data_IF_115263939196
#
_entry.id   IF_115263939196
#
_cell.length_a   1.000
_cell.length_b   1.000
_cell.length_c   1.000
_cell.angle_alpha   90.00
_cell.angle_beta   90.00
_cell.angle_gamma   90.00
#
_symmetry.space_group_name_H-M   'P 1'
#
loop_
_entity.id
_entity.type
_entity.pdbx_description
1 polymer ?
#
# COMPACT_ATOMS: atom_id res chain seq x y z
N UNK A 1 -21.75 32.37 -13.17
CA UNK A 1 -22.88 30.80 -12.73
C UNK A 1 -22.42 30.59 -15.00
N UNK A 2 -21.35 29.54 -14.98
CA UNK A 2 -21.13 28.72 -16.21
C UNK A 2 -20.28 27.52 -16.10
N UNK A 3 -20.47 26.24 -15.36
CA UNK A 3 -19.50 25.57 -15.83
C UNK A 3 -19.13 24.96 -17.36
N UNK A 4 -18.16 24.95 -17.88
CA UNK A 4 -17.78 24.41 -19.38
C UNK A 4 -17.64 22.94 -18.74
N UNK A 5 -18.56 22.22 -19.43
CA UNK A 5 -18.05 20.56 -19.85
C UNK A 5 -16.96 20.39 -20.84
N UNK A 6 -16.00 20.01 -20.47
CA UNK A 6 -14.42 19.72 -21.20
C UNK A 6 -14.49 18.07 -20.56
N UNK A 7 -15.35 16.98 -22.19
CA UNK A 7 -14.40 16.13 -22.54
C UNK A 7 -13.02 15.82 -22.12
N UNK A 8 -13.24 14.06 -21.68
CA UNK A 8 -11.87 13.44 -21.91
C UNK A 8 -10.97 14.36 -21.45
N UNK A 9 -10.24 14.38 -20.02
CA UNK A 9 -9.29 14.33 -19.72
C UNK A 9 -8.34 13.15 -19.52
N UNK A 10 -7.47 12.81 -20.55
CA UNK A 10 -6.20 11.93 -20.26
C UNK A 10 -5.49 12.49 -19.12
N UNK A 11 -5.64 11.55 -17.72
CA UNK A 11 -4.93 12.40 -17.16
C UNK A 11 -3.34 11.89 -17.42
N UNK A 12 -2.53 12.42 -17.76
CA UNK A 12 -1.29 12.17 -18.29
C UNK A 12 -0.69 12.43 -16.97
N UNK A 13 0.21 11.32 -16.75
CA UNK A 13 0.94 11.01 -15.52
C UNK A 13 1.75 11.93 -14.91
N UNK A 14 1.06 13.45 -14.59
CA UNK A 14 2.09 14.38 -14.10
C UNK A 14 2.90 13.86 -12.70
N UNK A 15 3.90 14.48 -12.93
CA UNK A 15 4.27 14.03 -11.56
C UNK A 15 4.26 15.76 -10.95
N UNK A 16 3.30 16.20 -9.84
CA UNK A 16 2.71 16.65 -9.18
C UNK A 16 4.19 16.51 -7.94
N UNK A 17 3.79 17.69 -7.43
CA UNK A 17 4.36 17.77 -5.52
C UNK A 17 3.05 18.12 -5.41
N UNK A 18 2.63 17.45 -4.02
CA UNK A 18 1.75 17.64 -3.21
C UNK A 18 1.51 18.68 -2.22
N UNK A 19 0.85 19.53 -1.94
CA UNK A 19 0.62 20.35 -0.87
C UNK A 19 0.15 19.40 0.50
N UNK A 20 0.67 20.15 1.50
CA UNK A 20 0.44 19.07 2.49
C UNK A 20 -0.81 19.02 3.42
N UNK A 21 -1.83 19.20 2.97
CA UNK A 21 -3.08 19.50 3.39
C UNK A 21 -4.15 17.91 3.18
N UNK A 22 -3.34 16.82 3.42
CA UNK A 22 -4.28 15.52 3.63
C UNK A 22 -3.42 15.03 4.94
N UNK A 23 -4.55 14.91 5.94
CA UNK A 23 -4.33 13.97 7.31
C UNK A 23 -3.01 13.23 7.26
N UNK A 24 -3.06 11.92 6.58
CA UNK A 24 -2.27 11.21 5.73
C UNK A 24 -1.00 11.51 5.93
N UNK A 25 -0.84 12.63 5.25
CA UNK A 25 0.70 13.21 4.82
C UNK A 25 1.06 13.65 6.10
N UNK A 26 0.14 14.51 6.88
CA UNK A 26 0.82 14.78 8.26
C UNK A 26 1.31 13.62 9.17
N UNK A 27 0.33 12.96 9.42
CA UNK A 27 0.63 11.59 10.06
C UNK A 27 1.56 11.17 9.65
N UNK A 28 2.43 10.63 7.94
CA UNK A 28 3.21 10.52 7.95
C UNK A 28 4.40 11.11 7.78
N UNK A 29 4.41 12.22 8.01
CA UNK A 29 5.15 13.15 8.66
C UNK A 29 5.92 13.14 9.67
N UNK A 30 4.98 12.72 10.66
CA UNK A 30 5.13 12.22 12.48
C UNK A 30 5.43 10.91 12.92
N UNK A 31 5.38 9.93 11.55
CA UNK A 31 5.74 8.60 11.43
C UNK A 31 7.07 8.16 11.39
N UNK A 32 7.10 8.62 9.89
CA UNK A 32 8.37 8.56 9.36
C UNK A 32 9.59 9.68 8.55
N UNK A 33 8.85 11.04 9.32
CA UNK A 33 9.41 12.24 8.40
C UNK A 33 9.27 12.54 6.90
N UNK A 34 8.31 12.04 6.76
CA UNK A 34 7.64 12.23 5.04
C UNK A 34 7.55 13.92 4.98
N UNK A 35 8.17 14.83 4.38
CA UNK A 35 8.45 15.99 3.62
C UNK A 35 7.18 15.98 2.90
N UNK A 36 5.75 16.90 2.57
CA UNK A 36 4.78 16.30 1.20
C UNK A 36 5.77 17.15 0.13
N UNK A 37 6.29 18.16 0.24
CA UNK A 37 6.96 18.73 -0.81
C UNK A 37 8.18 17.99 -1.63
N UNK A 38 8.34 16.92 -1.36
CA UNK A 38 9.12 15.60 -1.57
C UNK A 38 8.95 14.41 -2.85
N UNK A 39 6.95 14.25 -2.55
CA UNK A 39 6.48 13.18 -3.04
C UNK A 39 6.52 13.59 -4.22
N UNK A 40 6.87 12.78 -5.15
CA UNK A 40 6.60 12.29 -6.25
C UNK A 40 4.89 12.07 -6.71
N UNK A 41 4.12 12.06 -7.73
CA UNK A 41 3.09 11.36 -7.78
C UNK A 41 2.67 11.30 -9.20
N UNK A 42 1.80 9.98 -9.47
CA UNK A 42 1.08 10.14 -10.67
C UNK A 42 -0.34 8.75 -10.47
N UNK A 43 -1.24 9.56 -10.75
CA UNK A 43 -3.10 9.25 -10.42
C UNK A 43 -3.83 10.26 -9.91
N UNK A 44 -4.23 9.87 -8.70
CA UNK A 44 -5.59 10.27 -7.96
C UNK A 44 -4.81 10.95 -6.34
N UNK A 45 -4.34 11.72 -6.25
CA UNK A 45 -3.69 12.18 -4.72
C UNK A 45 -4.76 12.10 -3.85
N UNK A 46 -6.12 12.26 -4.15
CA UNK A 46 -7.41 12.35 -2.88
C UNK A 46 -7.97 10.79 -2.45
N UNK A 47 -6.97 9.83 -3.05
CA UNK A 47 -7.18 8.66 -2.41
C UNK A 47 -6.39 7.92 -1.45
N UNK A 48 -5.78 9.27 -1.01
CA UNK A 48 -4.75 9.30 0.50
C UNK A 48 -6.12 9.71 1.56
N UNK A 49 -7.12 10.57 1.29
CA UNK A 49 -8.22 11.05 2.45
C UNK A 49 -9.29 10.26 2.81
N UNK A 50 -9.91 8.79 1.76
CA UNK A 50 -10.87 7.99 2.16
C UNK A 50 -10.49 7.32 3.69
N UNK A 51 -11.11 6.56 4.32
CA UNK A 51 -11.09 5.90 5.41
C UNK A 51 -10.44 4.95 5.21
N UNK A 52 -9.80 4.04 5.65
CA UNK A 52 -9.61 2.31 6.05
C UNK A 52 -8.43 2.17 5.09
N UNK A 53 -7.59 2.56 4.81
CA UNK A 53 -6.69 2.73 4.22
C UNK A 53 -5.73 1.50 4.81
N UNK A 54 -5.34 0.52 4.43
CA UNK A 54 -5.32 -0.99 4.62
C UNK A 54 -3.96 -1.17 3.84
N UNK A 55 -2.76 -1.20 4.76
CA UNK A 55 -1.52 -1.25 4.41
C UNK A 55 -1.34 -3.21 4.31
N UNK A 56 -0.39 -3.26 3.11
CA UNK A 56 -0.57 -5.18 2.83
C UNK A 56 0.92 -5.41 2.24
N UNK A 57 1.32 -6.08 3.27
CA UNK A 57 2.34 -6.53 3.31
C UNK A 57 2.75 -8.08 3.42
N UNK A 58 4.07 -8.67 2.76
CA UNK A 58 4.38 -10.22 2.71
C UNK A 58 5.97 -10.15 2.29
N UNK A 59 6.56 -11.45 3.37
CA UNK A 59 7.79 -11.60 2.98
C UNK A 59 7.55 -12.19 1.66
N UNK A 60 9.09 -12.19 1.15
CA UNK A 60 9.21 -13.10 -0.27
C UNK A 60 9.46 -14.73 -0.29
N UNK A 61 9.84 -14.96 0.70
CA UNK A 61 9.34 -16.55 1.01
C UNK A 61 8.08 -16.44 1.75
N UNK A 62 7.06 -17.15 0.74
CA UNK A 62 5.53 -17.70 2.08
C UNK A 62 5.77 -19.19 2.15
N UNK A 63 5.41 -19.60 3.13
CA UNK A 63 4.91 -20.43 3.61
C UNK A 63 3.81 -21.40 2.81
N UNK A 64 3.72 -22.56 2.55
CA UNK A 64 2.71 -23.30 1.61
C UNK A 64 1.36 -23.04 2.24
N UNK A 65 0.79 -23.22 3.38
CA UNK A 65 0.41 -23.18 4.06
C UNK A 65 -0.79 -21.77 3.56
N UNK A 66 0.10 -21.13 4.30
CA UNK A 66 -0.55 -19.30 3.55
C UNK A 66 -0.37 -19.05 2.19
N UNK A 67 -0.16 -19.84 0.73
CA UNK A 67 -1.39 -19.23 -0.60
C UNK A 67 -2.31 -19.23 -0.82
N UNK A 68 -3.12 -20.41 -0.71
CA UNK A 68 -4.29 -20.25 -0.64
C UNK A 68 -5.05 -19.16 0.68
N UNK A 69 -5.31 -19.24 1.56
CA UNK A 69 -5.37 -18.14 2.53
C UNK A 69 -4.82 -16.69 1.51
N UNK A 70 -4.13 -16.32 0.79
CA UNK A 70 -3.67 -15.23 0.28
C UNK A 70 -4.45 -14.74 -0.76
N UNK A 71 -5.05 -15.68 -0.87
CA UNK A 71 -5.44 -15.55 -2.60
C UNK A 71 -7.07 -15.48 -1.92
N UNK A 72 -7.43 -16.38 -1.40
CA UNK A 72 -8.83 -15.58 0.16
C UNK A 72 -8.75 -14.43 -0.38
N UNK A 73 -7.86 -14.08 0.54
CA UNK A 73 -7.91 -12.57 1.37
C UNK A 73 -7.71 -11.16 0.47
N UNK A 74 -6.86 -12.18 -1.09
CA UNK A 74 -6.97 -10.57 -1.76
C UNK A 74 -8.36 -10.59 -3.09
N UNK A 75 -8.68 -11.88 -2.62
CA UNK A 75 -10.23 -11.78 -3.17
C UNK A 75 -11.09 -10.96 -2.17
N UNK A 76 -11.16 -11.63 -1.06
CA UNK A 76 -11.68 -10.83 -0.09
C UNK A 76 -12.00 -8.84 -0.08
N UNK A 77 -10.95 -8.71 0.31
CA UNK A 77 -10.27 -7.17 0.07
C UNK A 77 -10.81 -6.30 -1.17
N UNK A 78 -10.91 -6.99 -2.80
CA UNK A 78 -11.15 -6.59 -4.01
C UNK A 78 -13.15 -7.00 -3.57
N UNK A 79 -13.26 -7.82 -3.19
CA UNK A 79 -15.21 -8.03 -3.40
C UNK A 79 -16.02 -6.97 -2.15
N UNK A 80 -15.04 -6.58 -0.95
CA UNK A 80 -15.63 -5.52 -0.06
C UNK A 80 -15.14 -4.69 -0.04
N UNK A 81 -14.25 -3.91 -1.01
CA UNK A 81 -14.31 -2.73 -1.63
C UNK A 81 -12.92 -1.88 -0.70
N UNK A 82 -12.16 -2.70 0.30
CA UNK A 82 -11.25 -2.35 1.27
C UNK A 82 -10.52 -1.56 0.18
N UNK A 83 -10.26 -0.04 0.85
CA UNK A 83 -8.60 0.55 -0.05
C UNK A 83 -6.89 0.20 0.46
N UNK A 84 -6.80 -0.66 0.02
CA UNK A 84 -5.29 -0.61 -0.21
C UNK A 84 -4.30 0.21 -0.90
N UNK A 85 -2.86 0.20 0.26
CA UNK A 85 -1.32 0.89 0.29
C UNK A 85 -0.72 -0.71 0.03
N UNK A 86 0.34 -0.47 -0.55
CA UNK A 86 1.55 -1.51 -0.73
C UNK A 86 2.76 -1.34 -1.77
N UNK A 87 3.81 -1.60 -1.38
CA UNK A 87 4.42 -1.74 -2.45
C UNK A 87 4.75 -2.84 -3.34
N UNK A 88 3.85 -4.30 -3.23
CA UNK A 88 3.43 -4.89 -4.14
C UNK A 88 5.22 -5.72 -4.93
N UNK A 89 5.78 -5.57 -4.38
CA UNK A 89 7.11 -6.41 -4.80
C UNK A 89 7.28 -7.91 -4.59
N UNK A 90 6.80 -8.70 -3.38
CA UNK A 90 6.95 -9.65 -3.14
C UNK A 90 6.26 -10.28 -3.78
N UNK A 91 6.46 -11.84 -4.58
CA UNK A 91 5.97 -12.57 -5.32
C UNK A 91 4.12 -12.56 -4.85
N UNK A 92 3.89 -13.31 -3.53
CA UNK A 92 2.23 -12.79 -3.82
C UNK A 92 1.98 -11.37 -3.16
N UNK A 93 2.43 -10.79 -3.00
CA UNK A 93 2.24 -9.36 -3.13
C UNK A 93 1.54 -8.62 -4.06
N UNK A 94 2.04 -9.40 -5.43
CA UNK A 94 2.08 -9.27 -7.11
C UNK A 94 0.72 -9.53 -7.10
N UNK A 95 0.76 -11.19 -6.86
CA UNK A 95 -0.46 -11.90 -7.09
C UNK A 95 -1.69 -10.75 -6.84
N UNK A 96 -1.40 -10.77 -5.44
CA UNK A 96 -2.74 -9.75 -4.52
C UNK A 96 -3.45 -8.51 -5.58
N UNK A 97 -1.79 -7.66 -5.60
CA UNK A 97 -2.21 -6.52 -6.62
C UNK A 97 -3.03 -6.94 -8.02
N UNK A 98 -2.73 -7.94 -8.38
CA UNK A 98 -3.71 -8.52 -9.74
C UNK A 98 -5.02 -8.87 -9.42
N UNK A 99 -5.21 -9.39 -8.24
CA UNK A 99 -6.44 -9.13 -7.93
C UNK A 99 -7.30 -7.89 -7.69
N UNK A 100 -6.74 -6.57 -7.13
CA UNK A 100 -6.90 -5.65 -6.66
C UNK A 100 -7.02 -4.48 -7.84
N UNK A 101 -6.93 -4.92 -8.44
CA UNK A 101 -6.74 -4.26 -9.81
C UNK A 101 -7.58 -4.44 -10.82
N UNK A 102 -8.34 -5.56 -10.76
CA UNK A 102 -9.95 -5.72 -11.26
C UNK A 102 -10.98 -5.42 -10.47
N UNK A 103 -10.93 -5.02 -9.47
CA UNK A 103 -11.35 -4.51 -8.19
C UNK A 103 -11.99 -2.86 -8.37
N UNK A 104 -12.94 -2.21 -8.16
CA UNK A 104 -13.50 -1.09 -7.56
C UNK A 104 -12.96 -0.17 -6.53
N UNK A 105 -12.28 -0.58 -5.97
CA UNK A 105 -11.33 -0.05 -4.07
C UNK A 105 -10.42 0.46 -4.81
N UNK A 106 -10.13 1.40 -3.85
CA UNK A 106 -8.90 2.39 -3.91
C UNK A 106 -7.92 1.66 -3.87
N UNK A 107 -6.57 1.88 -4.91
CA UNK A 107 -4.97 1.23 -4.48
C UNK A 107 -4.35 2.13 -4.66
N UNK A 108 -3.14 2.35 -3.78
CA UNK A 108 -2.04 3.07 -3.58
C UNK A 108 -1.01 1.95 -4.03
N UNK A 109 0.11 2.28 -4.51
CA UNK A 109 1.42 1.56 -5.01
C UNK A 109 2.56 2.66 -4.66
N UNK A 110 3.25 2.00 -3.84
CA UNK A 110 4.40 2.69 -3.43
C UNK A 110 5.72 2.19 -3.79
N UNK A 111 6.54 2.72 -5.22
CA UNK A 111 7.52 1.60 -5.19
C UNK A 111 8.73 2.08 -4.69
N UNK A 112 9.93 1.52 -4.17
CA UNK A 112 10.69 1.28 -3.82
C UNK A 112 11.86 2.57 -4.20
N UNK A 113 11.95 3.11 -5.44
CA UNK A 113 12.21 3.87 -6.53
C UNK A 113 11.52 5.45 -6.81
N UNK A 114 11.93 6.08 -7.74
CA UNK A 114 11.74 7.53 -8.44
C UNK A 114 10.09 6.91 -9.50
N UNK A 115 9.92 7.88 -9.49
CA UNK A 115 8.62 7.56 -10.79
C UNK A 115 9.10 8.20 -11.75
N UNK A 116 10.02 8.79 -12.07
CA UNK A 116 10.77 10.04 -13.56
C UNK A 116 11.08 8.53 -14.16
N UNK A 117 10.52 9.02 -15.72
CA UNK A 117 10.34 7.54 -16.82
C UNK A 117 9.93 5.74 -16.45
N UNK A 118 8.70 5.95 -15.12
CA UNK A 118 8.17 4.64 -14.83
C UNK A 118 7.38 4.30 -16.04
N UNK A 119 7.09 3.21 -17.12
CA UNK A 119 6.59 2.64 -17.52
C UNK A 119 5.16 1.98 -16.85
N UNK A 120 4.28 2.41 -17.09
CA UNK A 120 2.64 2.14 -16.45
C UNK A 120 1.90 1.01 -17.66
N UNK A 121 1.70 -0.40 -16.52
CA UNK A 121 0.99 -1.21 -17.17
C UNK A 121 0.01 -0.59 -17.88
N UNK A 122 -0.59 -1.67 -18.96
CA UNK A 122 -2.54 -1.41 -19.62
C UNK A 122 -3.35 -1.50 -17.65
N UNK A 123 -3.07 -2.64 -17.38
CA UNK A 123 -3.82 -2.18 -16.11
C UNK A 123 -4.25 -0.67 -15.10
N UNK A 124 -2.73 -0.62 -14.69
CA UNK A 124 -2.61 0.24 -13.62
C UNK A 124 -2.73 1.88 -14.76
N UNK A 125 -2.98 1.78 -16.19
CA UNK A 125 -3.44 3.58 -16.96
C UNK A 125 -4.87 3.25 -16.94
N UNK A 126 -5.38 2.38 -16.97
CA UNK A 126 -6.71 2.14 -16.73
C UNK A 126 -7.51 2.58 -15.18
N UNK A 127 -6.76 2.15 -14.18
CA UNK A 127 -7.06 2.37 -12.77
C UNK A 127 -6.54 3.35 -12.64
N UNK A 128 -5.68 4.27 -13.86
CA UNK A 128 -5.80 5.67 -13.29
C UNK A 128 -6.46 6.56 -13.79
N UNK A 129 -6.94 5.93 -14.77
CA UNK A 129 -8.42 6.62 -15.80
C UNK A 129 -9.39 6.72 -15.14
N UNK A 130 -9.87 5.67 -14.53
CA UNK A 130 -10.59 5.24 -13.59
C UNK A 130 -10.91 5.96 -12.09
N UNK A 131 -9.43 6.57 -11.97
CA UNK A 131 -9.29 7.96 -10.48
C UNK A 131 -9.49 6.72 -9.38
N UNK A 132 -8.93 5.42 -9.51
CA UNK A 132 -8.78 4.53 -8.64
C UNK A 132 -7.26 4.37 -8.22
N UNK A 133 -6.22 4.70 -8.80
CA UNK A 133 -5.21 4.02 -8.74
C UNK A 133 -4.13 5.67 -8.02
N UNK A 134 -3.17 5.44 -7.13
CA UNK A 134 -2.66 6.33 -6.92
C UNK A 134 -0.91 5.88 -6.92
N UNK A 135 -0.21 6.18 -7.91
CA UNK A 135 1.47 5.73 -7.62
C UNK A 135 2.03 6.88 -6.35
N UNK A 136 2.97 6.62 -6.03
CA UNK A 136 3.16 7.54 -4.79
C UNK A 136 5.04 7.31 -4.33
N UNK A 137 5.82 8.09 -4.56
CA UNK A 137 7.35 7.67 -3.95
C UNK A 137 7.95 8.80 -3.61
N UNK A 138 8.45 9.30 -2.56
CA UNK A 138 9.49 10.07 -1.87
C UNK A 138 10.94 10.21 -2.69
N UNK A 139 11.27 8.72 -3.11
CA UNK A 139 12.34 8.31 -3.82
C UNK A 139 13.37 9.18 -5.03
N UNK A 140 14.35 9.24 -4.82
CA UNK A 140 15.07 9.94 -6.06
C UNK A 140 15.65 9.12 -6.96
N UNK A 141 16.48 7.91 -6.26
CA UNK A 141 17.22 6.65 -6.79
C UNK A 141 16.71 5.10 -6.58
N UNK A 142 17.23 4.16 -7.21
CA UNK A 142 16.90 2.94 -6.96
C UNK A 142 17.99 2.13 -6.09
N UNK A 143 17.95 2.08 -5.15
CA UNK A 143 18.95 1.28 -3.81
C UNK A 143 18.25 0.29 -3.40
N UNK A 144 19.15 -0.56 -2.76
CA UNK A 144 18.14 -2.26 -2.06
C UNK A 144 17.62 -1.60 -0.28
N UNK A 145 17.92 -0.70 -0.34
CA UNK A 145 17.95 0.07 1.50
C UNK A 145 16.81 1.06 1.25
N UNK A 146 16.09 1.21 0.41
CA UNK A 146 15.10 1.92 -0.23
C UNK A 146 13.47 0.58 0.39
N UNK A 147 13.94 -0.32 0.31
CA UNK A 147 12.45 -1.45 0.47
C UNK A 147 12.25 -1.28 1.93
N UNK A 148 13.00 -1.38 3.07
CA UNK A 148 12.79 -0.76 4.46
C UNK A 148 12.12 0.36 4.58
N UNK A 149 12.60 1.93 3.98
CA UNK A 149 12.65 2.84 4.19
C UNK A 149 10.90 2.55 3.54
N UNK A 150 10.75 2.22 2.17
CA UNK A 150 9.18 2.45 1.68
C UNK A 150 8.25 1.50 2.30
N UNK A 151 8.60 0.07 3.36
CA UNK A 151 7.40 -0.49 4.07
C UNK A 151 7.32 0.34 5.17
N UNK A 152 8.06 1.13 5.56
CA UNK A 152 8.26 1.98 6.83
C UNK A 152 6.43 3.33 6.63
N UNK A 153 7.34 3.98 5.30
CA UNK A 153 6.37 5.06 5.10
C UNK A 153 4.90 4.48 3.96
N UNK A 154 5.02 3.41 3.53
CA UNK A 154 3.53 2.65 3.63
C UNK A 154 2.58 2.33 4.42
N UNK A 155 3.29 2.19 5.84
CA UNK A 155 2.86 1.70 7.71
C UNK A 155 2.16 3.22 7.53
N UNK A 156 3.17 3.90 7.66
CA UNK A 156 3.27 5.02 8.18
C UNK A 156 2.11 5.98 7.32
N UNK A 157 1.53 5.95 6.09
CA UNK A 157 0.12 6.30 5.24
C UNK A 157 -0.94 5.62 5.45
N UNK A 158 -0.79 4.31 6.47
CA UNK A 158 -2.13 3.61 6.63
C UNK A 158 -2.60 4.16 7.79
N UNK A 159 -3.74 3.39 7.93
CA UNK A 159 -4.72 3.51 8.87
C UNK A 159 -4.29 1.81 9.71
N UNK A 160 -3.90 1.09 9.38
CA UNK A 160 -3.94 -0.28 9.46
C UNK A 160 -3.24 -1.48 8.76
N UNK A 161 -2.17 -1.90 9.20
CA UNK A 161 -1.27 -2.94 8.60
C UNK A 161 -2.37 -4.76 8.62
N UNK A 162 -2.07 -5.26 7.74
CA UNK A 162 -2.19 -6.43 7.01
C UNK A 162 -0.81 -6.66 6.64
N UNK A 163 -0.89 -7.96 7.67
CA UNK A 163 0.91 -8.56 7.08
C UNK A 163 -0.07 -10.74 6.48
N UNK A 164 0.54 -10.80 5.50
CA UNK A 164 -0.11 -11.98 4.78
C UNK A 164 1.06 -13.03 5.64
N UNK A 165 2.41 -12.68 5.44
CA UNK A 165 3.28 -13.04 6.17
C UNK A 165 4.86 -12.54 6.53
N UNK A 166 5.44 -12.86 7.45
CA UNK A 166 6.59 -12.02 7.78
C UNK A 166 7.67 -13.52 8.02
N UNK A 167 8.50 -13.00 7.35
CA UNK A 167 9.54 -14.21 7.47
C UNK A 167 10.96 -13.75 8.73
N UNK A 168 10.52 -15.17 9.57
CA UNK A 168 11.71 -14.60 10.85
C UNK A 168 13.24 -14.05 10.60
N UNK A 169 13.75 -13.20 11.18
CA UNK A 169 15.00 -12.52 10.86
C UNK A 169 15.08 -11.57 9.18
N UNK A 170 13.76 -11.68 8.81
CA UNK A 170 13.78 -11.07 7.60
C UNK A 170 13.45 -9.55 7.74
N UNK A 171 13.40 -8.54 6.88
CA UNK A 171 13.46 -7.10 6.36
C UNK A 171 12.24 -6.69 7.28
N UNK A 172 10.64 -7.42 6.59
CA UNK A 172 9.65 -7.22 6.84
C UNK A 172 9.76 -7.33 8.57
N UNK A 173 10.30 -7.71 8.94
CA UNK A 173 10.15 -7.92 10.98
C UNK A 173 10.55 -6.90 11.34
N UNK A 174 11.20 -5.74 11.40
CA UNK A 174 11.53 -5.00 11.76
C UNK A 174 10.34 -3.82 11.50
N UNK A 175 10.04 -4.02 10.17
CA UNK A 175 9.08 -2.83 10.33
C UNK A 175 7.07 -3.33 11.08
N UNK A 176 7.15 -4.87 10.91
CA UNK A 176 6.11 -4.86 11.75
C UNK A 176 6.10 -4.38 13.29
N UNK A 177 7.73 -4.72 13.88
CA UNK A 177 7.98 -4.34 14.82
C UNK A 177 7.77 -2.16 15.13
N UNK A 178 8.10 -1.82 14.08
CA UNK A 178 7.98 -0.57 14.40
C UNK A 178 6.68 -0.07 14.14
N UNK A 179 5.38 -0.79 13.60
CA UNK A 179 3.85 -0.53 13.20
C UNK A 179 3.14 -0.97 14.64
N UNK A 180 4.15 -1.97 15.57
CA UNK A 180 3.25 -2.14 16.82
C UNK A 180 3.39 -1.03 17.64
N UNK A 181 4.55 -0.34 17.49
CA UNK A 181 5.25 0.41 18.53
C UNK A 181 4.56 1.92 17.84
N UNK A 182 4.28 2.59 16.34
CA UNK A 182 3.15 3.55 16.28
C UNK A 182 1.75 3.31 16.74
N UNK A 183 1.59 1.86 17.67
CA UNK A 183 0.09 1.80 18.06
C UNK A 183 -0.63 1.97 16.87
N UNK A 184 -0.27 0.94 16.06
CA UNK A 184 -1.10 0.80 14.46
C UNK A 184 -2.13 -0.28 15.46
N UNK A 185 -3.25 -0.46 14.80
CA UNK A 185 -3.38 -2.38 14.55
C UNK A 185 -3.13 -2.98 13.35
N UNK A 186 -2.52 -4.12 13.81
CA UNK A 186 -1.66 -4.91 12.75
C UNK A 186 -2.17 -6.44 12.90
N UNK A 187 -3.16 -6.84 11.69
CA UNK A 187 -3.46 -8.21 11.41
C UNK A 187 -2.26 -9.08 10.71
N UNK A 188 -2.60 -10.60 11.07
CA UNK A 188 -1.64 -11.17 10.47
C UNK A 188 -2.85 -12.04 10.20
N UNK A 189 -2.25 -12.67 8.72
CA UNK A 189 -2.98 -14.28 8.29
C UNK A 189 -2.67 -15.42 9.75
N UNK A 190 -3.55 -16.18 10.36
CA UNK A 190 -3.81 -17.22 11.03
C UNK A 190 -2.95 -18.54 10.90
N UNK A 191 -2.35 -19.16 11.40
CA UNK A 191 -1.22 -19.66 11.43
C UNK A 191 0.03 -19.98 12.04
N UNK A 192 0.78 -21.39 12.54
CA UNK A 192 2.41 -21.82 13.20
C UNK A 192 3.09 -20.65 12.50
N UNK A 193 3.27 -20.45 11.12
CA UNK A 193 4.09 -19.65 10.93
C UNK A 193 4.24 -17.70 10.97
N UNK A 194 3.13 -17.10 11.76
CA UNK A 194 3.07 -16.10 11.99
C UNK A 194 2.39 -15.70 13.42
N UNK A 195 2.50 -17.36 13.98
CA UNK A 195 2.53 -17.31 15.96
C UNK A 195 3.27 -15.98 17.00
N UNK A 196 4.41 -15.75 16.14
CA UNK A 196 5.19 -14.65 16.53
C UNK A 196 4.72 -13.67 16.50
N UNK A 197 3.94 -12.68 14.66
CA UNK A 197 3.61 -11.61 15.61
C UNK A 197 2.44 -11.46 16.11
N UNK A 198 1.48 -12.75 16.34
CA UNK A 198 0.61 -12.35 17.51
C UNK A 198 0.95 -12.38 19.08
N UNK A 199 2.55 -13.24 19.38
CA UNK A 199 2.94 -13.05 20.42
C UNK A 199 3.31 -11.48 20.73
N UNK A 200 3.53 -11.00 19.25
CA UNK A 200 4.10 -8.91 19.50
C UNK A 200 2.69 -8.15 19.47
N UNK A 201 1.41 -8.63 19.81
CA UNK A 201 0.20 -8.02 19.72
C UNK A 201 -0.24 -7.76 18.67
N UNK A 202 0.42 -8.42 17.35
CA UNK A 202 -0.86 -8.30 16.12
C UNK A 202 -2.43 -9.14 16.73
N UNK A 203 -2.93 -9.04 16.10
CA UNK A 203 -4.58 -9.73 15.95
C UNK A 203 -4.25 -10.82 14.92
N UNK A 204 -5.60 -11.92 14.77
CA UNK A 204 -5.57 -12.65 13.81
C UNK A 204 -6.43 -12.06 13.14
N UNK A 205 -6.48 -11.76 11.47
CA UNK A 205 -6.95 -11.77 10.58
C UNK A 205 -8.41 -12.21 10.21
N UNK A 206 -9.09 -11.83 10.56
CA UNK A 206 -10.51 -12.18 10.00
C UNK A 206 -11.25 -11.38 8.45
N UNK A 207 -11.03 -12.31 7.59
CA UNK A 207 -11.66 -11.29 6.34
C UNK A 207 -12.86 -10.45 6.47
N UNK A 208 -13.89 -11.04 6.73
CA UNK A 208 -15.32 -10.34 7.31
C UNK A 208 -14.95 -9.20 8.42
N UNK A 209 -14.43 -8.76 8.91
CA UNK A 209 -13.62 -7.87 9.84
C UNK A 209 -12.96 -6.82 9.17
N UNK A 210 -12.91 -6.54 7.95
CA UNK A 210 -11.53 -5.44 7.41
C UNK A 210 -12.80 -4.48 6.31
#
# INVERSE_FOLDING_TARGET
MMWPATHGAVFLAHVGRVDGASPRLTLANARFGLEPATLSVIGNITLLDPPGLTALFCSHRLPAELILPTYDLARDLRDTGVPVIGGFHAPMEREALRFLMRGTQPVIHVPARGLEGMRLSREQRKAIEAGRLLILSPFTATESRLAAARNLLVGALAERVLVIYSLPGGALEASVKQFLAWGMPVWALPGEANARLLQWGAAPCDPGAL
#
